data_IF_498393353648
#
_entry.id   IF_498393353648
#
_cell.length_a   1.000
_cell.length_b   1.000
_cell.length_c   1.000
_cell.angle_alpha   90.00
_cell.angle_beta   90.00
_cell.angle_gamma   90.00
#
_symmetry.space_group_name_H-M   'P 1'
#
loop_
_entity.id
_entity.type
_entity.pdbx_description
1 polymer ?
#
# COMPACT_ATOMS: atom_id res chain seq x y z
N UNK A 1 -39.18 -9.37 -13.92
CA UNK A 1 -37.74 -8.33 -14.39
C UNK A 1 -38.78 -7.15 -15.43
N UNK A 2 -39.11 -5.81 -15.10
CA UNK A 2 -39.42 -4.91 -16.14
C UNK A 2 -38.06 -4.66 -17.02
N UNK A 3 -37.84 -4.79 -18.50
CA UNK A 3 -37.20 -4.72 -19.22
C UNK A 3 -37.23 -3.18 -19.98
N UNK A 4 -36.30 -2.74 -19.52
CA UNK A 4 -35.98 -1.36 -20.31
C UNK A 4 -35.97 -1.33 -21.81
N UNK A 5 -37.22 -0.82 -22.07
CA UNK A 5 -37.15 -0.63 -23.52
C UNK A 5 -36.62 1.15 -23.78
N UNK A 6 -35.12 0.98 -24.63
CA UNK A 6 -34.20 2.19 -24.85
C UNK A 6 -35.50 3.27 -25.04
N UNK A 7 -36.59 3.32 -25.30
CA UNK A 7 -37.22 4.82 -25.78
C UNK A 7 -38.46 5.42 -24.64
N UNK A 8 -39.02 4.30 -24.01
CA UNK A 8 -40.25 4.51 -22.68
C UNK A 8 -39.82 4.49 -21.46
N UNK A 9 -38.75 3.75 -21.60
CA UNK A 9 -38.49 3.65 -19.98
C UNK A 9 -36.57 3.39 -20.06
N UNK A 10 -36.40 4.48 -19.52
CA UNK A 10 -35.06 4.31 -19.40
C UNK A 10 -34.05 3.91 -18.09
N UNK A 11 -32.96 4.35 -18.26
CA UNK A 11 -32.58 3.69 -16.66
C UNK A 11 -32.87 4.85 -15.28
N UNK A 12 -32.90 6.04 -16.06
CA UNK A 12 -33.54 7.19 -15.00
C UNK A 12 -34.83 6.67 -14.50
N UNK A 13 -35.68 6.74 -15.74
CA UNK A 13 -36.99 6.16 -15.15
C UNK A 13 -37.22 4.86 -14.17
N UNK A 14 -35.79 3.94 -14.35
CA UNK A 14 -36.42 2.84 -13.14
C UNK A 14 -35.21 3.62 -11.99
N UNK A 15 -34.46 4.04 -12.17
CA UNK A 15 -33.88 4.60 -10.58
C UNK A 15 -34.54 5.43 -10.00
N UNK A 16 -35.47 6.59 -10.64
CA UNK A 16 -36.75 7.32 -10.08
C UNK A 16 -37.93 6.38 -9.82
N UNK A 17 -38.29 5.12 -10.14
CA UNK A 17 -39.86 4.36 -9.83
C UNK A 17 -38.55 3.33 -8.70
N UNK A 18 -37.72 2.70 -8.50
CA UNK A 18 -36.80 2.16 -7.24
C UNK A 18 -36.91 2.83 -5.78
N UNK A 19 -36.52 4.39 -6.50
CA UNK A 19 -36.02 5.57 -4.85
C UNK A 19 -37.35 5.88 -4.34
N UNK A 20 -38.51 5.74 -5.15
CA UNK A 20 -40.35 6.16 -5.00
C UNK A 20 -40.78 5.27 -4.01
N UNK A 21 -40.35 3.82 -4.08
CA UNK A 21 -40.53 3.15 -2.90
C UNK A 21 -39.89 3.31 -2.12
N UNK A 22 -40.51 3.25 -0.67
CA UNK A 22 -39.75 3.69 0.55
C UNK A 22 -38.82 1.97 0.28
N UNK A 23 -38.21 1.63 1.49
CA UNK A 23 -37.35 0.80 1.86
C UNK A 23 -38.20 0.29 3.16
N UNK A 24 -38.55 -1.19 3.06
CA UNK A 24 -39.16 -1.76 4.07
C UNK A 24 -38.65 -1.76 5.44
N UNK A 25 -39.31 -1.79 6.44
CA UNK A 25 -39.03 -1.42 7.66
C UNK A 25 -38.18 -2.56 8.11
N UNK A 26 -37.25 -2.57 8.44
CA UNK A 26 -36.07 -3.49 8.92
C UNK A 26 -34.81 -3.72 8.03
N UNK A 27 -35.12 -3.64 6.65
CA UNK A 27 -34.70 -4.34 5.44
C UNK A 27 -33.44 -3.49 5.33
N UNK A 28 -33.28 -2.04 5.82
CA UNK A 28 -31.81 -1.66 6.12
C UNK A 28 -31.12 -2.16 7.10
N UNK A 29 -31.22 -2.26 8.24
CA UNK A 29 -31.04 -3.23 9.22
C UNK A 29 -30.50 -4.43 9.05
N UNK A 30 -31.19 -5.11 8.07
CA UNK A 30 -31.13 -6.76 7.75
C UNK A 30 -29.33 -6.11 6.47
N UNK A 31 -29.50 -5.75 5.71
CA UNK A 31 -28.60 -5.04 4.99
C UNK A 31 -27.13 -5.30 5.52
N UNK A 32 -27.69 -4.07 6.12
CA UNK A 32 -26.35 -3.43 7.16
C UNK A 32 -25.34 -4.36 8.03
N UNK A 33 -26.29 -5.48 9.01
CA UNK A 33 -26.35 -6.82 9.87
C UNK A 33 -25.28 -7.57 8.55
N UNK A 34 -26.09 -8.18 7.88
CA UNK A 34 -25.44 -9.21 6.61
C UNK A 34 -23.80 -8.67 5.96
N UNK A 35 -23.97 -7.38 5.71
CA UNK A 35 -22.53 -6.60 5.29
C UNK A 35 -21.58 -6.35 6.36
N UNK A 36 -22.05 -6.26 7.43
CA UNK A 36 -21.48 -6.27 8.46
C UNK A 36 -20.45 -7.70 9.14
N UNK A 37 -21.76 -8.82 8.94
CA UNK A 37 -21.15 -10.14 9.30
C UNK A 37 -19.67 -10.48 7.96
N UNK A 38 -20.72 -10.34 7.02
CA UNK A 38 -19.06 -10.80 5.73
C UNK A 38 -18.18 -9.74 5.58
N UNK A 39 -18.27 -8.60 6.23
CA UNK A 39 -16.67 -7.67 6.39
C UNK A 39 -15.85 -8.81 7.41
N UNK A 40 -16.67 -8.75 8.46
CA UNK A 40 -15.80 -9.41 9.51
C UNK A 40 -15.54 -11.22 9.27
N UNK A 41 -16.10 -11.61 8.61
CA UNK A 41 -15.65 -12.73 8.39
C UNK A 41 -14.38 -13.10 7.02
N UNK A 42 -14.81 -11.79 6.25
CA UNK A 42 -13.56 -11.67 5.33
C UNK A 42 -12.20 -11.33 6.24
N UNK A 43 -12.48 -10.21 6.95
CA UNK A 43 -10.80 -9.38 7.56
C UNK A 43 -10.61 -11.05 8.38
N UNK A 44 -11.42 -11.86 9.31
CA UNK A 44 -10.83 -12.92 10.05
C UNK A 44 -10.06 -13.80 9.20
N UNK A 45 -10.67 -14.33 8.20
CA UNK A 45 -10.44 -15.40 7.58
C UNK A 45 -8.64 -14.76 6.91
N UNK A 46 -8.72 -13.90 6.24
CA UNK A 46 -7.51 -12.77 5.71
C UNK A 46 -6.48 -12.82 6.78
N UNK A 47 -6.55 -12.54 8.30
CA UNK A 47 -5.64 -12.17 9.12
C UNK A 47 -5.22 -13.30 9.60
N UNK A 48 -6.18 -14.48 9.81
CA UNK A 48 -5.62 -15.80 10.42
C UNK A 48 -4.22 -16.37 8.95
N UNK A 49 -4.25 -15.95 8.33
CA UNK A 49 -3.18 -16.47 6.64
C UNK A 49 -2.24 -15.42 6.55
N UNK A 50 -2.24 -14.44 7.48
CA UNK A 50 -1.91 -13.37 7.19
C UNK A 50 -0.05 -13.49 7.48
N UNK A 51 0.86 -13.30 6.37
CA UNK A 51 2.22 -13.58 6.90
C UNK A 51 2.76 -12.24 7.85
N UNK A 52 2.02 -11.19 8.42
CA UNK A 52 2.35 -10.33 8.95
C UNK A 52 1.53 -10.47 10.02
N UNK A 53 0.33 -10.92 10.43
CA UNK A 53 -0.16 -11.05 11.73
C UNK A 53 0.20 -11.44 12.79
N UNK A 54 0.64 -11.19 14.16
CA UNK A 54 1.57 -11.72 15.10
C UNK A 54 0.98 -13.40 15.33
N UNK A 55 -0.92 -13.16 15.13
CA UNK A 55 -1.66 -14.05 15.75
C UNK A 55 -1.05 -15.21 14.62
N UNK A 56 -1.07 -15.10 13.56
CA UNK A 56 -1.37 -15.58 12.17
C UNK A 56 -0.31 -16.90 11.95
N UNK A 57 -0.61 -18.35 12.05
CA UNK A 57 0.05 -19.57 11.79
C UNK A 57 1.19 -19.39 10.39
N UNK A 58 0.94 -18.50 9.53
CA UNK A 58 1.66 -18.46 8.45
C UNK A 58 3.15 -17.20 8.51
N UNK A 59 3.26 -16.29 9.86
CA UNK A 59 4.36 -15.97 10.23
C UNK A 59 5.40 -15.97 10.99
N UNK A 60 6.28 -16.17 10.08
CA UNK A 60 7.68 -16.72 10.87
C UNK A 60 8.37 -15.82 11.76
N UNK A 61 8.38 -16.44 12.68
CA UNK A 61 8.40 -15.11 14.53
C UNK A 61 9.63 -14.54 14.43
N UNK A 62 10.55 -16.47 13.84
CA UNK A 62 12.32 -15.83 13.75
C UNK A 62 12.70 -14.41 12.88
N UNK A 63 11.74 -14.71 11.93
CA UNK A 63 12.44 -12.93 10.99
C UNK A 63 12.00 -11.96 11.64
N UNK A 64 11.67 -11.38 12.98
CA UNK A 64 11.04 -10.41 13.95
C UNK A 64 13.16 -10.01 14.29
N UNK A 65 13.00 -8.50 14.19
CA UNK A 65 14.22 -8.79 14.55
C UNK A 65 14.25 -6.86 15.54
N UNK A 66 13.07 -6.28 15.45
CA UNK A 66 12.72 -5.41 16.17
C UNK A 66 11.07 -5.45 16.87
N UNK A 67 10.54 -5.10 17.82
CA UNK A 67 9.18 -4.91 18.43
C UNK A 67 9.44 -3.87 19.28
N UNK A 68 8.46 -2.85 18.82
CA UNK A 68 7.63 -2.01 19.55
C UNK A 68 6.70 -2.15 19.24
N UNK A 69 5.61 -0.24 19.55
CA UNK A 69 4.53 0.38 18.76
C UNK A 69 4.40 -0.21 17.42
N UNK A 70 5.33 -0.44 16.80
CA UNK A 70 5.29 -0.94 14.89
C UNK A 70 6.53 -2.37 15.24
N UNK A 71 6.12 -3.35 14.81
CA UNK A 71 7.07 -4.47 14.51
C UNK A 71 7.59 -4.20 12.79
N UNK A 72 8.97 -4.67 13.16
CA UNK A 72 10.27 -4.90 12.73
C UNK A 72 10.48 -6.14 12.19
N UNK A 73 10.59 -6.64 10.75
CA UNK A 73 10.71 -8.14 10.34
C UNK A 73 11.57 -8.22 8.71
N UNK A 74 12.39 -8.75 8.64
CA UNK A 74 13.08 -9.40 7.28
C UNK A 74 12.33 -10.21 6.43
N UNK A 75 11.96 -9.79 5.29
CA UNK A 75 11.22 -11.14 4.76
C UNK A 75 11.90 -12.98 4.30
N UNK A 76 11.02 -13.60 4.39
CA UNK A 76 11.61 -14.75 3.93
C UNK A 76 12.56 -14.35 2.61
N UNK A 77 13.77 -14.78 2.74
CA UNK A 77 14.78 -14.97 1.70
C UNK A 77 14.10 -15.67 0.60
N UNK A 78 13.69 -15.41 -0.20
CA UNK A 78 13.52 -16.09 -1.76
C UNK A 78 14.81 -15.80 -2.87
N UNK A 79 15.59 -16.70 -2.38
CA UNK A 79 16.71 -16.99 -3.08
C UNK A 79 16.62 -16.42 -4.81
N UNK A 80 16.77 -15.39 -5.04
CA UNK A 80 16.39 -15.34 -6.73
C UNK A 80 17.35 -13.49 -6.90
N UNK A 81 18.21 -13.32 -6.80
CA UNK A 81 19.09 -12.89 -7.85
C UNK A 81 20.55 -12.95 -7.93
N UNK A 82 20.73 -13.86 -8.39
CA UNK A 82 22.38 -14.52 -8.53
C UNK A 82 23.34 -13.23 -8.74
N UNK A 83 24.44 -12.96 -8.10
CA UNK A 83 25.26 -12.02 -8.01
C UNK A 83 24.74 -10.86 -7.52
N UNK A 84 24.73 -10.10 -6.31
CA UNK A 84 24.99 -9.30 -5.61
C UNK A 84 24.97 -9.25 -4.53
N UNK A 85 25.19 -8.71 -3.43
CA UNK A 85 24.93 -8.79 -1.81
C UNK A 85 23.24 -8.62 -1.32
N UNK A 86 23.36 -9.93 -0.29
CA UNK A 86 21.65 -9.47 0.16
C UNK A 86 21.43 -8.38 0.78
N UNK A 87 20.40 -7.99 -0.61
CA UNK A 87 19.52 -7.01 0.04
C UNK A 87 18.67 -7.61 1.17
N UNK A 88 18.93 -7.12 2.67
CA UNK A 88 17.81 -7.30 3.31
C UNK A 88 16.96 -6.09 3.34
N UNK A 89 16.28 -6.39 2.60
CA UNK A 89 14.45 -5.99 2.92
C UNK A 89 14.15 -6.03 4.16
N UNK A 90 13.46 -4.83 4.41
CA UNK A 90 13.25 -4.74 5.84
C UNK A 90 12.04 -4.57 5.99
N UNK A 91 10.92 -5.37 5.95
CA UNK A 91 9.60 -5.50 6.10
C UNK A 91 8.74 -4.51 7.67
N UNK A 92 8.41 -3.14 7.62
CA UNK A 92 7.98 -2.58 8.59
C UNK A 92 6.62 -3.04 8.68
N UNK A 93 6.08 -3.73 9.43
CA UNK A 93 4.72 -3.93 9.45
C UNK A 93 3.84 -2.81 10.41
N UNK A 94 3.22 -2.42 10.03
CA UNK A 94 2.55 -1.42 11.26
C UNK A 94 1.07 -1.86 11.38
N UNK A 95 0.44 -2.13 12.72
CA UNK A 95 -0.85 -2.06 12.92
C UNK A 95 -1.56 -0.93 13.12
N UNK A 96 -0.91 0.17 13.65
CA UNK A 96 -1.45 1.26 14.45
C UNK A 96 -2.56 2.47 13.14
N UNK A 97 -3.40 3.36 14.25
CA UNK A 97 -4.07 4.11 13.16
C UNK A 97 -3.16 4.91 13.02
N UNK A 98 -3.69 6.13 12.02
CA UNK A 98 -2.54 6.67 10.65
C UNK A 98 -1.65 7.75 11.61
N UNK A 99 -1.81 8.22 12.52
CA UNK A 99 -1.43 9.56 13.63
C UNK A 99 -0.08 8.80 14.47
N UNK A 100 0.15 7.54 14.89
CA UNK A 100 1.08 7.34 15.91
C UNK A 100 2.08 6.11 15.25
N UNK A 101 1.35 5.95 13.42
CA UNK A 101 2.66 5.66 12.18
C UNK A 101 3.71 6.76 12.13
N UNK A 102 2.91 7.92 11.87
CA UNK A 102 4.10 8.78 11.14
C UNK A 102 5.65 9.41 12.21
N UNK A 103 5.18 9.18 13.46
CA UNK A 103 6.28 9.62 13.90
C UNK A 103 7.25 7.68 14.11
N UNK A 104 6.65 6.54 14.57
CA UNK A 104 7.14 5.58 14.37
C UNK A 104 8.01 5.27 13.09
N UNK A 105 7.36 5.36 12.46
CA UNK A 105 8.18 5.17 10.93
C UNK A 105 9.23 6.02 10.54
N UNK A 106 9.09 7.09 10.82
CA UNK A 106 10.40 8.08 11.02
C UNK A 106 11.44 8.04 11.81
N UNK A 107 10.94 7.54 12.69
CA UNK A 107 12.55 6.97 14.10
C UNK A 107 13.17 6.30 13.10
N UNK A 108 12.31 4.78 12.93
CA UNK A 108 12.95 3.83 12.29
C UNK A 108 13.74 3.93 11.28
N UNK A 109 13.13 5.08 10.17
CA UNK A 109 13.63 5.33 9.26
C UNK A 109 15.16 6.03 9.23
N UNK A 110 15.49 6.85 10.06
CA UNK A 110 16.45 7.50 10.94
C UNK A 110 17.69 6.64 11.31
N UNK A 111 16.80 5.66 12.41
CA UNK A 111 17.77 4.43 12.52
C UNK A 111 18.42 3.74 11.48
N UNK A 112 17.70 3.10 10.59
CA UNK A 112 18.51 2.61 9.39
C UNK A 112 19.09 3.00 8.94
N UNK A 113 18.81 4.64 8.34
CA UNK A 113 19.52 5.13 7.22
C UNK A 113 20.84 5.40 8.35
N UNK A 114 20.80 5.82 9.54
CA UNK A 114 22.45 6.06 10.30
C UNK A 114 23.03 4.34 10.22
N UNK A 115 22.92 3.55 10.56
CA UNK A 115 23.20 2.26 10.44
C UNK A 115 23.79 2.05 9.14
N UNK A 116 22.96 2.69 8.09
CA UNK A 116 23.58 2.06 6.23
C UNK A 116 24.86 3.33 5.97
N UNK A 117 24.43 4.66 6.31
CA UNK A 117 25.45 5.13 6.43
C UNK A 117 26.69 4.90 6.94
N UNK A 118 26.70 4.33 8.52
CA UNK A 118 27.87 3.77 8.93
C UNK A 118 28.81 2.62 8.20
N UNK A 119 27.96 1.89 7.09
CA UNK A 119 28.28 1.23 6.54
C UNK A 119 28.57 1.29 5.21
N UNK A 120 28.79 2.85 4.49
CA UNK A 120 28.95 3.55 3.72
C UNK A 120 28.22 2.56 2.30
N UNK A 121 26.66 2.78 3.02
CA UNK A 121 25.39 2.25 2.15
C UNK A 121 24.83 3.50 2.09
N UNK A 122 23.75 3.50 1.15
CA UNK A 122 22.45 4.15 1.19
C UNK A 122 21.38 3.21 1.24
N UNK A 123 19.99 4.02 1.71
CA UNK A 123 18.57 3.22 1.77
C UNK A 123 17.48 3.74 0.79
N UNK A 124 17.02 3.18 0.25
CA UNK A 124 15.41 3.65 -0.93
C UNK A 124 14.30 2.72 0.26
N UNK A 125 13.34 3.71 0.78
CA UNK A 125 12.62 3.34 1.45
C UNK A 125 10.94 3.01 0.44
N UNK A 126 10.16 1.66 0.37
CA UNK A 126 9.53 1.60 -0.60
C UNK A 126 8.06 1.29 0.31
N UNK A 127 7.15 1.93 -0.39
CA UNK A 127 5.64 1.72 0.35
C UNK A 127 4.92 1.37 -0.95
N UNK A 128 3.68 0.30 -0.83
CA UNK A 128 2.85 -0.12 -1.85
C UNK A 128 2.28 -0.28 -1.30
N UNK A 129 0.99 0.02 -1.23
CA UNK A 129 -0.49 0.13 -1.35
C UNK A 129 -1.81 -0.16 -2.40
N UNK A 130 -2.16 -1.16 -2.64
CA UNK A 130 -2.78 -1.36 -3.92
C UNK A 130 -4.28 -1.53 -3.60
N UNK A 131 -4.67 -2.15 -2.27
CA UNK A 131 -6.26 -2.50 -2.23
C UNK A 131 -6.47 -2.10 -0.56
N UNK A 132 -7.15 -1.31 -0.19
CA UNK A 132 -7.85 -1.30 0.79
C UNK A 132 -8.75 -1.40 1.67
N UNK A 133 -9.63 -1.86 0.41
CA UNK A 133 -10.80 -3.04 0.51
C UNK A 133 -10.55 -4.33 0.83
N UNK A 134 -8.80 -4.81 0.33
CA UNK A 134 -8.70 -5.95 0.92
C UNK A 134 -7.85 -5.92 2.30
N UNK A 135 -7.38 -4.80 3.02
CA UNK A 135 -7.42 -4.97 4.60
C UNK A 135 -5.43 -5.25 4.43
N UNK A 136 -4.97 -5.54 3.59
CA UNK A 136 -3.49 -5.63 3.87
C UNK A 136 -3.09 -5.20 4.88
N UNK A 137 -1.92 -5.81 5.70
CA UNK A 137 -0.70 -5.24 6.06
C UNK A 137 -0.15 -3.82 5.23
N UNK A 138 -0.07 -3.06 5.99
CA UNK A 138 1.19 -1.86 5.44
C UNK A 138 2.67 -2.59 5.80
N UNK A 139 3.31 -2.55 4.25
CA UNK A 139 4.75 -2.91 4.27
C UNK A 139 5.25 -1.58 3.87
N UNK A 140 6.18 -1.18 5.24
CA UNK A 140 7.25 -0.35 4.29
C UNK A 140 8.44 -1.08 4.33
N UNK A 141 9.42 -1.20 3.33
CA UNK A 141 10.65 -1.73 2.62
C UNK A 141 11.45 -1.25 2.71
N UNK A 142 12.75 -1.80 3.61
CA UNK A 142 13.70 -0.79 3.40
C UNK A 142 15.00 -1.61 2.67
N UNK A 143 15.52 -0.77 1.87
CA UNK A 143 16.29 -1.69 0.55
C UNK A 143 17.51 -0.95 0.51
N UNK A 144 18.93 -1.60 1.20
CA UNK A 144 19.89 -0.76 1.34
C UNK A 144 20.89 -0.68 0.15
N UNK A 145 21.41 0.09 -0.77
CA UNK A 145 22.36 -0.06 -1.64
C UNK A 145 23.69 0.58 -1.54
N UNK A 146 24.57 0.35 -2.64
CA UNK A 146 25.58 1.29 -3.00
C UNK A 146 25.39 2.58 -2.95
N UNK A 147 26.37 3.77 -2.38
CA UNK A 147 26.10 4.96 -2.80
C UNK A 147 25.60 5.70 -3.93
N UNK A 148 27.10 5.12 -4.92
CA UNK A 148 26.66 5.45 -6.21
C UNK A 148 25.40 5.06 -6.99
N UNK A 149 24.88 3.65 -6.67
CA UNK A 149 23.40 3.47 -7.04
C UNK A 149 22.38 4.66 -6.79
N UNK A 150 22.30 4.73 -5.24
CA UNK A 150 21.64 5.60 -4.53
C UNK A 150 21.81 7.06 -5.25
N UNK A 151 22.82 7.81 -5.20
CA UNK A 151 22.58 8.89 -6.33
C UNK A 151 21.53 8.80 -7.53
N UNK A 152 22.27 7.55 -8.13
CA UNK A 152 20.79 7.36 -9.42
C UNK A 152 19.59 7.49 -9.17
N UNK A 153 19.26 6.17 -8.11
CA UNK A 153 17.88 6.02 -8.13
C UNK A 153 16.91 6.59 -8.21
N UNK A 154 16.98 8.10 -7.27
CA UNK A 154 15.53 9.42 -7.95
C UNK A 154 15.73 8.89 -9.56
N UNK A 155 16.47 9.09 -10.19
CA UNK A 155 16.21 9.28 -11.92
C UNK A 155 15.54 7.90 -12.22
N UNK A 156 16.09 6.58 -11.63
CA UNK A 156 15.51 5.75 -12.28
C UNK A 156 13.69 5.55 -12.12
N UNK A 157 13.70 5.79 -10.51
CA UNK A 157 12.06 5.86 -10.50
C UNK A 157 11.46 7.04 -10.53
N UNK A 158 11.86 7.83 -11.33
CA UNK A 158 11.28 9.15 -11.84
C UNK A 158 10.92 8.41 -13.27
N UNK A 159 11.84 8.14 -13.91
CA UNK A 159 11.60 7.64 -15.34
C UNK A 159 10.88 6.47 -14.92
N UNK A 160 10.79 5.60 -14.74
CA UNK A 160 9.95 4.11 -14.58
C UNK A 160 8.52 4.48 -14.24
N UNK A 161 8.39 5.50 -13.08
CA UNK A 161 6.87 6.20 -12.34
C UNK A 161 6.13 7.22 -13.75
N UNK A 162 7.24 7.57 -14.91
CA UNK A 162 6.76 8.27 -16.04
C UNK A 162 6.20 7.21 -16.88
N UNK A 163 6.83 6.38 -16.80
CA UNK A 163 6.51 5.23 -18.08
C UNK A 163 5.51 3.61 -17.69
N UNK A 164 5.33 3.89 -16.60
CA UNK A 164 4.15 2.66 -15.64
C UNK A 164 2.93 2.95 -15.85
N UNK A 165 2.65 3.95 -16.61
CA UNK A 165 1.22 4.22 -16.55
C UNK A 165 0.76 4.12 -17.48
N UNK A 166 -0.37 4.35 -17.84
CA UNK A 166 -0.92 4.61 -19.22
C UNK A 166 -1.21 6.03 -19.94
N UNK A 167 -0.24 6.37 -20.96
CA UNK A 167 -0.59 7.77 -21.41
C UNK A 167 -1.19 8.79 -21.30
N UNK A 168 -2.32 8.53 -21.33
CA UNK A 168 -3.62 9.09 -20.62
C UNK A 168 -4.36 9.02 -18.98
N UNK A 169 -3.48 9.06 -18.40
CA UNK A 169 -4.08 8.90 -16.68
C UNK A 169 -4.75 10.21 -16.28
N UNK A 170 -5.99 10.04 -15.47
CA UNK A 170 -6.45 11.26 -15.27
C UNK A 170 -5.83 12.12 -13.88
N UNK A 171 -5.03 11.26 -12.82
CA UNK A 171 -4.04 11.61 -11.99
C UNK A 171 -2.73 12.43 -12.55
N UNK A 172 -1.85 12.97 -11.67
CA UNK A 172 -0.22 13.30 -12.08
C UNK A 172 -0.31 11.97 -11.70
N UNK A 173 0.70 11.45 -12.96
CA UNK A 173 1.58 10.25 -12.79
C UNK A 173 3.34 10.35 -11.51
N UNK A 174 3.37 11.55 -11.41
CA UNK A 174 4.48 11.54 -10.55
C UNK A 174 4.42 12.80 -9.64
N UNK A 175 3.63 12.48 -8.27
CA UNK A 175 4.18 13.19 -6.85
C UNK A 175 5.53 13.75 -6.34
N UNK A 176 6.12 14.75 -6.63
CA UNK A 176 6.92 14.83 -5.39
C UNK A 176 6.56 14.93 -3.96
N UNK A 177 6.85 14.40 -3.49
CA UNK A 177 7.13 14.40 -1.94
C UNK A 177 8.26 14.59 -1.23
N UNK A 178 9.32 15.72 -1.88
CA UNK A 178 10.07 16.35 -1.52
C UNK A 178 9.87 17.14 0.06
N UNK A 179 8.62 17.98 -0.28
CA UNK A 179 8.07 19.00 1.06
C UNK A 179 7.16 18.50 1.83
N UNK A 180 6.48 17.60 1.44
CA UNK A 180 5.11 16.81 1.50
C UNK A 180 5.31 15.48 2.18
N UNK A 181 4.83 14.60 2.94
CA UNK A 181 4.42 13.11 3.02
C UNK A 181 3.17 12.43 2.64
N UNK A 182 3.36 11.30 1.89
CA UNK A 182 3.02 10.88 1.16
C UNK A 182 0.88 10.72 1.79
N UNK A 183 0.86 10.96 2.72
CA UNK A 183 -0.42 10.91 3.32
C UNK A 183 -1.27 12.30 3.42
N UNK A 184 -0.15 13.38 2.64
CA UNK A 184 -0.73 14.76 2.88
C UNK A 184 -0.82 15.00 1.38
N UNK A 185 -0.07 14.43 0.42
CA UNK A 185 -0.18 14.11 -0.65
C UNK A 185 -0.98 13.51 -1.98
N UNK A 186 -1.40 12.33 -1.10
CA UNK A 186 -2.53 11.37 -1.39
C UNK A 186 -3.93 11.40 -1.09
N UNK A 187 -4.68 11.52 -1.77
CA UNK A 187 -6.46 10.80 -0.84
C UNK A 187 -6.30 10.15 -0.47
N UNK A 188 -6.89 9.85 0.48
CA UNK A 188 -7.03 8.40 1.45
C UNK A 188 -8.63 7.73 0.65
N UNK A 189 -7.95 6.75 0.30
CA UNK A 189 -8.67 5.25 -0.41
C UNK A 189 -8.14 4.91 -1.67
N UNK A 190 -7.46 5.73 -2.18
CA UNK A 190 -6.80 5.18 -3.22
C UNK A 190 -5.62 4.80 -3.07
N UNK A 191 -5.43 3.56 -4.09
CA UNK A 191 -3.76 2.91 -4.02
C UNK A 191 -3.28 3.71 -4.97
N UNK A 192 -1.62 3.65 -3.75
CA UNK A 192 -0.63 4.36 -4.49
C UNK A 192 0.68 3.31 -4.35
N UNK A 193 1.74 3.54 -4.77
CA UNK A 193 2.97 3.48 -4.84
C UNK A 193 3.70 5.27 -4.38
N UNK A 194 4.60 4.50 -3.24
CA UNK A 194 5.64 5.67 -3.12
C UNK A 194 6.99 4.61 -2.55
N UNK A 195 8.15 6.12 -2.68
CA UNK A 195 9.34 5.54 -2.67
C UNK A 195 10.06 7.12 -1.90
N UNK A 196 11.02 6.97 -0.56
CA UNK A 196 11.56 7.41 -0.30
C UNK A 196 13.35 7.40 -0.55
N UNK A 197 14.28 8.39 -0.61
CA UNK A 197 15.86 8.29 -1.06
C UNK A 197 16.06 8.70 0.76
N UNK A 198 16.49 7.80 1.15
CA UNK A 198 17.23 8.13 2.87
C UNK A 198 16.39 8.70 3.90
N UNK A 199 16.88 9.95 4.14
CA UNK A 199 16.60 10.70 5.22
C UNK A 199 15.27 11.87 4.15
N UNK A 200 15.68 11.71 2.55
CA UNK A 200 15.14 12.79 1.73
C UNK A 200 13.87 12.05 1.48
N UNK A 201 12.78 13.56 1.11
CA UNK A 201 11.33 12.71 0.54
C UNK A 201 11.76 12.41 -0.93
N UNK A 202 10.60 11.60 -1.27
CA UNK A 202 11.21 10.38 -2.71
C UNK A 202 9.92 11.21 -3.88
N UNK A 203 9.19 10.10 -3.77
CA UNK A 203 8.40 9.99 -4.95
C UNK A 203 6.75 9.67 -5.06
N UNK A 204 5.68 9.76 -5.04
CA UNK A 204 4.65 9.21 -5.22
C UNK A 204 3.70 8.91 -6.27
N UNK A 205 3.64 7.88 -6.25
CA UNK A 205 2.67 7.56 -7.49
C UNK A 205 1.37 6.93 -7.04
N UNK A 206 -0.13 7.23 -7.63
CA UNK A 206 -1.75 7.06 -7.59
C UNK A 206 -2.18 5.84 -8.62
N UNK A 207 -1.95 4.91 -8.09
CA UNK A 207 -2.38 3.11 -8.96
C UNK A 207 -3.72 3.10 -9.36
N UNK A 208 -4.09 3.66 -10.69
CA UNK A 208 -5.64 3.72 -11.13
C UNK A 208 -5.91 2.32 -11.69
N UNK A 209 -4.90 1.42 -12.62
CA UNK A 209 -4.59 -0.07 -12.88
C UNK A 209 -4.01 -0.79 -12.06
N UNK A 210 -4.61 -1.41 -10.96
CA UNK A 210 -3.89 -2.31 -10.52
C UNK A 210 -3.64 -3.95 -11.16
N UNK A 211 -4.05 -3.98 -12.09
CA UNK A 211 -3.77 -5.03 -13.23
C UNK A 211 -2.35 -4.93 -13.99
N UNK A 212 -2.54 -3.13 -14.53
CA UNK A 212 -0.94 -3.51 -14.98
C UNK A 212 0.19 -2.85 -14.43
N UNK A 213 0.15 -2.25 -13.06
CA UNK A 213 0.88 -2.16 -12.14
C UNK A 213 1.04 -3.33 -10.97
N UNK A 214 2.97 -3.78 -11.28
CA UNK A 214 3.11 -5.33 -10.81
C UNK A 214 3.34 -4.58 -8.50
N UNK A 215 2.32 -5.17 -8.06
CA UNK A 215 3.28 -5.48 -6.97
C UNK A 215 4.61 -5.59 -6.27
N UNK A 216 5.37 -5.79 -7.52
CA UNK A 216 6.86 -5.62 -7.14
C UNK A 216 7.58 -4.53 -7.70
N UNK A 217 6.90 -3.42 -8.00
CA UNK A 217 7.40 -2.59 -8.82
C UNK A 217 8.50 -1.91 -8.57
N UNK A 218 8.63 -1.70 -7.18
CA UNK A 218 10.44 -0.39 -6.87
C UNK A 218 11.13 -2.06 -6.32
N UNK A 219 10.92 -3.52 -6.87
CA UNK A 219 12.24 -3.85 -6.59
C UNK A 219 12.94 -4.41 -7.41
#
# INVERSE_FOLDING_TARGET
MEKTDREYYTLDDMFVSKAAKRARSGEEEEIQRRKAIREHQQLAARMEKCPYCFDSSELSKHLIIAIGTVNARVPKIKKKIAAMKLFIILHLVFLALPIHFTNSSRMFRNALVKMFEAKDLDCVFLETNMSMKKRYHMVYECIPLPKEVGDMAPIYFKKAIMESDEEWSVNKKLIDLSSKDVRKSVPKGLPYFSVDFGLQGGFAHVIEDQHKFPHYFGK
#
